data_IF_700542318507
#
_entry.id   IF_700542318507
#
_cell.length_a   1.000
_cell.length_b   1.000
_cell.length_c   1.000
_cell.angle_alpha   90.00
_cell.angle_beta   90.00
_cell.angle_gamma   90.00
#
_symmetry.space_group_name_H-M   'P 1'
#
loop_
_entity.id
_entity.type
_entity.pdbx_description
1 polymer ?
#
# COMPACT_ATOMS: atom_id res chain seq x y z
N UNK A 1 -2.66 24.24 -24.88
CA UNK A 1 -2.59 23.79 -23.84
C UNK A 1 -3.62 24.42 -23.02
N UNK A 2 -3.99 23.90 -21.59
CA UNK A 2 -4.93 24.36 -20.61
C UNK A 2 -3.80 24.04 -19.39
N UNK A 3 -4.34 24.73 -18.63
CA UNK A 3 -3.84 24.23 -17.23
C UNK A 3 -3.91 22.11 -16.90
N UNK A 4 -3.19 21.93 -16.13
CA UNK A 4 -3.19 20.27 -15.64
C UNK A 4 -3.62 19.60 -16.98
N UNK A 5 -3.43 19.98 -18.59
CA UNK A 5 -4.09 19.02 -19.54
C UNK A 5 -2.95 17.98 -19.82
N UNK A 6 -2.57 17.96 -19.38
CA UNK A 6 -1.48 16.71 -19.71
C UNK A 6 -1.30 15.46 -18.60
N UNK A 7 0.10 15.25 -17.68
CA UNK A 7 0.46 13.95 -16.97
C UNK A 7 -0.46 14.80 -15.75
N UNK A 8 -0.18 15.57 -15.19
CA UNK A 8 -1.05 16.18 -13.91
C UNK A 8 -2.90 16.34 -13.77
N UNK A 9 -3.41 16.27 -15.10
CA UNK A 9 -5.08 16.07 -15.25
C UNK A 9 -5.23 14.40 -15.29
N UNK A 10 -4.32 13.53 -15.36
CA UNK A 10 -4.30 12.35 -16.19
C UNK A 10 -3.57 11.09 -15.12
N UNK A 11 -3.64 11.52 -13.93
CA UNK A 11 -3.13 10.80 -12.65
C UNK A 11 -4.26 9.27 -12.43
N UNK A 12 -3.66 8.80 -11.49
CA UNK A 12 -4.62 7.49 -10.61
C UNK A 12 -5.53 8.44 -9.65
N UNK A 13 -5.39 9.60 -9.35
CA UNK A 13 -5.84 10.50 -8.12
C UNK A 13 -5.93 9.91 -7.39
N UNK A 14 -5.07 9.35 -7.24
CA UNK A 14 -4.43 8.66 -5.31
C UNK A 14 -3.25 9.18 -5.14
N UNK A 15 -3.21 9.34 -3.35
CA UNK A 15 -2.11 10.10 -3.20
C UNK A 15 -1.39 8.68 -2.07
N UNK A 16 -0.55 8.06 -2.78
CA UNK A 16 0.11 6.56 -2.34
C UNK A 16 1.46 6.58 -1.31
N UNK A 17 1.13 6.17 -0.07
CA UNK A 17 2.56 6.24 0.52
C UNK A 17 3.63 5.41 0.12
N UNK A 18 3.26 4.52 -0.61
CA UNK A 18 4.65 3.23 -1.56
C UNK A 18 4.74 2.24 -0.66
N UNK A 19 3.64 1.87 0.03
CA UNK A 19 3.09 0.17 0.46
C UNK A 19 4.38 -0.85 -0.18
N UNK A 20 4.18 -0.57 -1.54
CA UNK A 20 5.22 -1.67 -2.42
C UNK A 20 6.46 -1.51 -2.43
N UNK A 21 7.05 -0.72 -2.16
CA UNK A 21 8.49 0.37 -2.49
C UNK A 21 9.12 -0.59 -0.95
N UNK A 22 8.48 -0.33 0.23
CA UNK A 22 8.92 -1.48 1.63
C UNK A 22 9.07 -2.91 0.99
N UNK A 23 8.01 -3.07 0.77
CA UNK A 23 8.09 -4.54 0.03
C UNK A 23 9.36 -5.12 -0.54
N UNK A 24 9.44 -4.21 -1.92
CA UNK A 24 10.45 -4.30 -3.03
C UNK A 24 11.74 -4.10 -2.18
N UNK A 25 11.88 -3.26 -1.26
CA UNK A 25 13.00 -2.97 -0.68
C UNK A 25 13.61 -3.89 0.01
N UNK A 26 12.54 -4.46 0.86
CA UNK A 26 12.82 -5.76 1.43
C UNK A 26 12.70 -6.87 0.77
N UNK A 27 12.46 -7.46 0.06
CA UNK A 27 12.48 -8.54 -1.06
C UNK A 27 14.54 -8.20 -1.58
N UNK A 28 14.51 -7.37 -1.81
CA UNK A 28 15.87 -6.70 -2.64
C UNK A 28 17.12 -6.84 -1.13
N UNK A 29 16.48 -6.74 0.12
CA UNK A 29 17.58 -6.75 0.78
C UNK A 29 17.97 -8.86 1.50
N UNK A 30 16.61 -9.31 1.22
CA UNK A 30 16.57 -10.60 1.71
C UNK A 30 17.19 -11.93 -0.13
N UNK A 31 17.59 -10.84 -1.17
CA UNK A 31 18.16 -11.79 -2.01
C UNK A 31 19.42 -12.49 -1.90
N UNK A 32 20.00 -13.53 -2.45
CA UNK A 32 21.19 -13.87 -1.81
C UNK A 32 22.05 -13.32 -2.61
N UNK A 33 21.85 -12.83 -3.65
CA UNK A 33 22.99 -12.24 -4.20
C UNK A 33 23.23 -11.14 -3.86
N UNK A 34 22.56 -10.36 -2.94
CA UNK A 34 22.70 -9.22 -1.83
C UNK A 34 23.55 -9.16 -0.95
N UNK A 35 24.21 -10.31 -0.33
CA UNK A 35 25.14 -10.73 0.76
C UNK A 35 26.37 -11.05 0.41
N UNK A 36 26.76 -10.59 -1.11
CA UNK A 36 27.71 -10.42 -1.80
C UNK A 36 28.13 -8.77 -1.16
N UNK A 37 27.57 -7.96 -0.95
CA UNK A 37 27.34 -6.77 -1.19
C UNK A 37 26.46 -6.13 -0.42
N UNK A 38 26.35 -6.34 1.11
CA UNK A 38 25.27 -6.18 2.00
C UNK A 38 25.58 -5.07 2.64
N UNK A 39 26.55 -3.81 1.94
CA UNK A 39 26.12 -2.29 2.37
C UNK A 39 25.87 -1.58 1.30
N UNK A 40 25.70 -2.29 0.20
CA UNK A 40 24.79 -1.13 -0.85
C UNK A 40 23.29 -1.59 -0.62
N UNK A 41 22.92 -3.20 -0.12
CA UNK A 41 22.02 -3.41 -0.31
C UNK A 41 20.92 -2.87 0.93
N UNK A 42 21.61 -2.17 2.14
CA UNK A 42 21.81 -1.99 3.14
C UNK A 42 21.16 -0.49 2.90
N UNK A 43 22.17 0.57 1.87
CA UNK A 43 21.91 1.54 1.65
C UNK A 43 20.67 1.51 0.39
N UNK A 44 20.82 0.93 -0.28
CA UNK A 44 19.54 0.73 -1.10
C UNK A 44 18.04 0.55 -0.24
N UNK A 45 18.21 0.11 0.39
CA UNK A 45 16.65 -0.51 1.27
C UNK A 45 16.37 0.76 2.23
N UNK A 46 17.41 1.26 2.64
CA UNK A 46 17.17 2.81 3.30
C UNK A 46 16.98 3.49 2.77
N UNK A 47 17.43 3.85 1.55
CA UNK A 47 16.82 4.84 0.65
C UNK A 47 15.52 5.16 0.27
N UNK A 48 15.00 3.74 -0.06
CA UNK A 48 13.48 3.54 -0.54
C UNK A 48 12.80 3.52 1.00
N UNK A 49 13.05 3.18 2.05
CA UNK A 49 12.11 3.12 3.35
C UNK A 49 12.37 5.39 3.84
N UNK A 50 13.57 6.23 3.07
CA UNK A 50 12.94 7.06 3.55
C UNK A 50 11.91 7.85 3.02
N UNK A 51 12.33 7.29 1.34
CA UNK A 51 11.51 7.81 0.38
C UNK A 51 10.06 7.61 0.70
N UNK A 52 9.84 6.21 1.49
CA UNK A 52 7.90 5.85 1.82
C UNK A 52 8.12 6.51 2.83
N UNK A 53 8.49 7.12 4.24
CA UNK A 53 8.21 7.77 4.84
C UNK A 53 7.95 9.68 4.79
N UNK A 54 9.14 10.32 3.84
CA UNK A 54 8.44 11.24 2.96
C UNK A 54 7.04 10.82 2.48
N UNK A 55 6.82 9.85 1.57
CA UNK A 55 6.08 10.07 1.00
C UNK A 55 4.38 9.76 2.14
N UNK A 56 4.40 9.34 3.55
CA UNK A 56 3.49 9.44 4.08
C UNK A 56 3.31 11.07 5.14
N UNK A 57 4.57 11.29 4.80
CA UNK A 57 4.65 12.91 5.89
C UNK A 57 3.82 13.53 4.63
N UNK A 58 3.99 13.80 3.61
CA UNK A 58 3.27 14.54 2.41
C UNK A 58 1.83 14.23 1.85
N UNK A 59 1.68 13.06 2.08
CA UNK A 59 0.11 12.60 2.27
C UNK A 59 -0.63 13.00 3.36
N UNK A 60 -0.01 13.44 4.54
CA UNK A 60 -0.50 13.52 5.66
C UNK A 60 -1.00 15.41 5.53
N UNK A 61 0.15 15.86 5.13
CA UNK A 61 0.24 17.50 5.05
C UNK A 61 -1.09 17.72 3.69
N UNK A 62 -0.96 17.13 2.48
CA UNK A 62 -1.85 17.43 1.51
C UNK A 62 -3.17 17.34 2.31
N UNK A 63 -3.49 16.15 2.42
CA UNK A 63 -4.52 15.71 3.59
C UNK A 63 -5.46 17.20 4.35
N UNK A 64 -4.45 17.64 5.17
CA UNK A 64 -4.51 18.59 6.23
C UNK A 64 -5.38 20.14 5.45
N UNK A 65 -3.81 20.28 4.88
CA UNK A 65 -3.77 21.45 3.70
C UNK A 65 -5.10 21.85 2.80
N UNK A 66 -5.47 20.92 2.36
CA UNK A 66 -6.56 20.85 1.27
C UNK A 66 -7.52 19.61 1.03
N UNK A 67 -8.69 19.82 2.33
CA UNK A 67 -9.14 19.18 2.86
C UNK A 67 -10.22 19.22 1.33
N UNK A 68 -10.68 20.42 0.79
CA UNK A 68 -11.74 20.42 -0.13
C UNK A 68 -11.67 19.78 -1.30
N UNK A 69 -9.97 19.40 -1.43
CA UNK A 69 -9.61 18.56 -2.56
C UNK A 69 -9.08 16.93 -2.35
N UNK A 70 -8.63 16.55 -1.17
CA UNK A 70 -8.29 15.25 -0.95
C UNK A 70 -9.33 14.77 0.23
N UNK A 71 -9.12 13.05 0.19
CA UNK A 71 -10.13 12.80 1.08
C UNK A 71 -9.15 11.15 1.47
N UNK A 72 -9.27 10.91 2.94
CA UNK A 72 -8.73 9.22 3.10
C UNK A 72 -9.88 8.26 2.38
N UNK A 73 -9.31 7.52 1.35
CA UNK A 73 -10.18 6.26 0.57
C UNK A 73 -9.65 4.85 1.41
N UNK A 74 -10.71 4.76 1.74
CA UNK A 74 -10.37 2.73 2.01
C UNK A 74 -10.40 1.84 0.63
N UNK A 75 -8.95 1.35 0.87
CA UNK A 75 -8.57 0.21 -0.27
C UNK A 75 -8.90 -0.98 0.28
N UNK A 76 -9.60 -1.88 -0.29
CA UNK A 76 -10.09 -3.03 -0.18
C UNK A 76 -9.02 -4.16 -1.04
N UNK A 77 -8.15 -5.18 0.26
CA UNK A 77 -7.69 -6.01 -0.78
C UNK A 77 -8.50 -7.78 -0.48
N UNK A 78 -8.81 -8.06 -1.38
CA UNK A 78 -9.80 -9.55 -0.70
C UNK A 78 -8.85 -10.60 -1.16
N UNK A 79 -8.76 -11.67 -0.13
CA UNK A 79 -7.75 -12.71 -0.22
C UNK A 79 -8.83 -13.91 -0.47
N UNK A 80 -8.50 -14.62 -1.39
CA UNK A 80 -9.00 -16.01 -1.58
C UNK A 80 -8.12 -17.24 -1.04
N UNK A 81 -7.09 -16.93 -0.99
CA UNK A 81 -6.03 -18.23 -0.53
C UNK A 81 -5.44 -17.47 0.67
N UNK A 82 -4.92 -18.48 1.30
CA UNK A 82 -4.25 -18.15 2.70
C UNK A 82 -2.76 -18.58 1.64
N UNK A 83 -2.31 -19.25 1.11
CA UNK A 83 -0.85 -18.81 0.46
C UNK A 83 -1.60 -18.51 -1.07
N UNK A 84 -0.07 -18.22 -1.69
CA UNK A 84 -0.50 -17.61 -2.98
C UNK A 84 0.50 -18.41 -4.14
N UNK A 85 0.52 -18.94 -4.71
CA UNK A 85 1.43 -19.38 -5.87
C UNK A 85 1.35 -19.45 -7.63
N UNK A 86 1.85 -18.48 -8.17
CA UNK A 86 3.07 -18.15 -7.91
C UNK A 86 3.35 -17.00 -6.83
N UNK A 87 4.01 -17.25 -6.49
CA UNK A 87 4.72 -15.75 -5.75
C UNK A 87 4.65 -14.72 -6.12
N UNK A 88 4.29 -13.48 -5.44
CA UNK A 88 3.52 -12.13 -5.71
C UNK A 88 5.42 -11.39 -5.36
N UNK A 89 5.66 -10.43 -6.90
CA UNK A 89 6.79 -10.20 -7.09
C UNK A 89 7.87 -10.60 -7.11
N UNK A 90 7.74 -12.04 -6.97
CA UNK A 90 8.63 -13.02 -7.81
C UNK A 90 9.91 -13.32 -6.50
N UNK A 91 9.41 -13.35 -5.21
CA UNK A 91 10.19 -13.68 -3.84
C UNK A 91 8.94 -14.69 -2.93
N UNK A 92 9.81 -15.89 -2.62
CA UNK A 92 8.57 -16.67 -2.18
C UNK A 92 8.23 -16.32 -0.59
N UNK A 93 8.81 -15.41 -0.18
CA UNK A 93 8.33 -14.67 1.36
C UNK A 93 7.18 -13.94 0.84
N UNK A 94 6.72 -13.44 -0.71
CA UNK A 94 5.38 -12.77 -0.64
C UNK A 94 4.33 -14.13 -0.83
N UNK A 95 4.61 -15.17 -1.06
CA UNK A 95 3.27 -16.76 -0.79
C UNK A 95 2.82 -16.40 0.49
N UNK A 96 2.73 -16.51 1.18
CA UNK A 96 2.25 -16.10 2.49
C UNK A 96 1.83 -14.76 2.76
N UNK A 97 1.97 -13.78 2.15
CA UNK A 97 1.05 -12.30 2.16
C UNK A 97 -0.19 -12.69 2.61
N UNK A 98 -1.05 -13.26 2.33
CA UNK A 98 -2.48 -13.65 2.42
C UNK A 98 -2.42 -14.04 4.23
N UNK A 99 -1.25 -14.51 4.95
CA UNK A 99 -1.65 -14.61 6.22
C UNK A 99 -0.94 -13.34 7.23
N UNK A 100 -0.19 -13.07 6.68
CA UNK A 100 0.71 -11.32 7.10
C UNK A 100 0.03 -9.69 6.99
N UNK A 101 -0.81 -10.28 6.04
CA UNK A 101 -1.08 -9.08 5.22
C UNK A 101 -1.61 -7.71 6.34
N UNK A 102 -2.68 -8.26 7.13
CA UNK A 102 -3.49 -7.27 8.40
C UNK A 102 -2.42 -6.77 9.40
N UNK A 103 -1.09 -7.70 9.46
CA UNK A 103 -0.19 -7.12 10.24
C UNK A 103 0.59 -6.08 9.49
N UNK A 104 1.25 -6.18 8.21
CA UNK A 104 1.41 -5.41 7.22
C UNK A 104 0.89 -4.18 7.26
N UNK A 105 -0.73 -4.01 7.08
CA UNK A 105 -1.08 -2.49 6.84
C UNK A 105 -1.05 -2.01 8.67
N UNK A 106 -1.45 -2.89 9.43
CA UNK A 106 -0.88 -2.22 10.89
C UNK A 106 0.82 -1.40 11.12
N UNK A 107 1.81 -2.17 10.54
CA UNK A 107 2.89 -1.59 10.12
C UNK A 107 3.04 -0.36 9.66
N UNK A 108 1.87 -0.49 8.26
CA UNK A 108 1.57 0.77 7.65
C UNK A 108 1.20 1.97 8.17
N UNK A 109 -0.39 1.77 8.80
CA UNK A 109 -0.57 2.65 9.63
C UNK A 109 0.48 3.69 10.28
N UNK A 110 1.50 2.74 11.36
CA UNK A 110 2.12 3.12 12.35
C UNK A 110 3.10 3.87 12.03
N UNK A 111 3.74 3.57 10.13
CA UNK A 111 4.91 4.59 9.84
C UNK A 111 4.00 6.17 8.91
N UNK A 112 2.94 5.99 9.67
CA UNK A 112 2.63 7.86 9.42
C UNK A 112 1.90 7.90 10.30
N UNK A 113 2.43 7.38 11.94
CA UNK A 113 2.32 8.02 13.20
C UNK A 113 0.79 7.95 13.52
N UNK A 114 0.04 6.67 12.75
CA UNK A 114 -1.32 6.48 13.37
C UNK A 114 -2.28 7.75 12.60
N UNK A 115 -1.76 8.39 11.82
CA UNK A 115 -2.70 9.55 11.18
C UNK A 115 -3.77 9.66 10.42
N UNK A 116 -3.64 8.37 9.77
CA UNK A 116 -4.60 7.72 8.89
C UNK A 116 -5.54 7.15 9.26
N UNK A 117 -6.73 6.77 8.89
CA UNK A 117 -7.87 5.73 9.32
C UNK A 117 -7.54 4.64 9.95
N UNK A 118 -7.36 3.85 10.80
CA UNK A 118 -7.11 2.26 11.30
C UNK A 118 -7.31 1.14 10.04
N UNK A 119 -6.44 0.92 9.99
CA UNK A 119 -6.96 -0.65 9.09
C UNK A 119 -7.29 -1.35 9.67
N UNK A 120 -8.25 -2.31 9.07
CA UNK A 120 -8.86 -3.58 9.61
C UNK A 120 -9.50 -4.56 9.09
N UNK A 121 -9.61 -5.20 9.24
CA UNK A 121 -10.52 -6.78 8.36
C UNK A 121 -11.89 -6.23 8.40
N UNK A 122 -12.53 -6.48 7.32
CA UNK A 122 -14.04 -6.93 6.66
C UNK A 122 -14.59 -8.36 6.86
N UNK A 123 -15.46 -8.60 7.19
CA UNK A 123 -16.04 -10.01 7.25
C UNK A 123 -16.34 -10.24 5.95
N UNK A 124 -16.65 -11.38 5.06
CA UNK A 124 -17.38 -11.98 4.28
C UNK A 124 -18.59 -11.53 3.88
N UNK A 125 -19.22 -11.71 4.77
CA UNK A 125 -20.82 -11.48 4.80
C UNK A 125 -20.92 -9.64 4.68
N UNK A 126 -20.28 -9.13 5.35
CA UNK A 126 -19.86 -7.40 5.04
C UNK A 126 -19.26 -6.92 3.76
N UNK A 127 -18.61 -7.65 3.12
CA UNK A 127 -17.54 -7.72 1.85
C UNK A 127 -18.90 -7.83 1.14
N UNK A 128 -19.62 -8.82 0.89
CA UNK A 128 -20.86 -8.86 0.27
C UNK A 128 -21.63 -7.71 -0.22
N UNK A 129 -22.26 -7.42 0.96
CA UNK A 129 -22.91 -6.50 1.25
C UNK A 129 -22.69 -5.39 0.30
N UNK A 130 -21.47 -4.89 0.44
CA UNK A 130 -20.68 -3.54 0.05
C UNK A 130 -20.17 -4.21 -1.28
N UNK A 131 -19.88 -4.88 -1.77
CA UNK A 131 -19.43 -5.05 -3.21
C UNK A 131 -20.01 -6.19 -3.66
N UNK A 132 -21.48 -6.15 -3.88
CA UNK A 132 -22.44 -7.27 -4.54
C UNK A 132 -21.59 -7.98 -5.72
N UNK A 133 -20.98 -6.97 -6.89
CA UNK A 133 -20.07 -7.80 -7.62
C UNK A 133 -19.11 -8.39 -7.36
N UNK A 134 -18.63 -8.52 -6.22
CA UNK A 134 -17.56 -9.89 -5.23
C UNK A 134 -17.97 -10.64 -5.74
N UNK A 135 -18.13 -11.71 -6.82
CA UNK A 135 -18.54 -13.07 -7.32
C UNK A 135 -17.51 -14.27 -6.61
N UNK A 136 -16.58 -13.84 -5.92
CA UNK A 136 -15.47 -14.62 -5.14
C UNK A 136 -15.80 -14.73 -3.87
N UNK A 137 -15.29 -16.41 -3.12
CA UNK A 137 -15.24 -17.32 -2.74
C UNK A 137 -13.52 -16.40 -1.31
N UNK A 138 -14.06 -14.96 -0.79
CA UNK A 138 -12.95 -14.53 -0.43
C UNK A 138 -13.18 -15.28 1.15
N UNK A 139 -11.71 -15.48 1.86
CA UNK A 139 -11.49 -16.59 3.12
C UNK A 139 -11.57 -14.97 4.26
N UNK A 140 -11.29 -13.59 3.46
CA UNK A 140 -11.14 -12.24 4.41
C UNK A 140 -10.51 -11.37 3.33
N UNK A 141 -11.48 -9.89 3.52
CA UNK A 141 -11.16 -8.61 3.19
C UNK A 141 -10.39 -8.31 3.96
N UNK A 142 -9.01 -7.43 3.90
CA UNK A 142 -8.07 -6.34 4.83
C UNK A 142 -8.45 -5.32 4.16
N UNK A 143 -8.41 -4.44 5.07
CA UNK A 143 -8.57 -2.86 4.86
C UNK A 143 -7.73 -1.73 5.47
N UNK A 144 -7.28 -0.96 4.28
CA UNK A 144 -6.61 0.11 4.49
C UNK A 144 -6.30 1.25 3.91
N UNK A 145 -5.68 2.49 4.29
CA UNK A 145 -6.39 4.32 3.96
C UNK A 145 -5.21 4.16 3.51
N UNK A 146 -5.68 5.00 2.03
CA UNK A 146 -4.62 5.70 1.48
C UNK A 146 -5.40 7.11 1.13
N UNK A 147 -4.31 8.50 0.60
CA UNK A 147 -5.42 9.66 0.40
C UNK A 147 -5.91 9.48 -1.06
N UNK A 148 -6.79 10.59 -1.16
CA UNK A 148 -7.52 10.28 -2.62
C UNK A 148 -7.46 12.24 -3.12
N UNK A 149 -7.03 12.23 -4.10
CA UNK A 149 -7.12 13.91 -4.11
C UNK A 149 -7.71 13.97 -6.23
N UNK A 150 -8.63 15.39 -5.85
CA UNK A 150 -8.08 15.89 -7.36
C UNK A 150 -7.19 16.22 -8.27
N UNK A 151 -6.80 16.10 -9.32
CA UNK A 151 -4.77 16.24 -9.52
C UNK A 151 -5.23 17.77 -10.85
N UNK A 152 -6.25 18.01 -11.14
CA UNK A 152 -6.58 18.78 -12.06
C UNK A 152 -7.26 20.16 -11.57
#
# INVERSE_FOLDING_TARGET
GDFSSETSGRSTKLIWAGIRYIATGFAALLRLRNLIRPFDAVGDFKSEFMMVMGAHRERKTLLENNPHLTNWVPIAVPMKTWTIWPAPMGHPLFSIMPLVLPGVFKFYDSLSGFTCPPSHLMSKARARRKFPQLDEDVKYVSIFYEGQHNDA
#
